data_IF_831675202484
#
_entry.id   IF_831675202484
#
_cell.length_a   1.000
_cell.length_b   1.000
_cell.length_c   1.000
_cell.angle_alpha   90.00
_cell.angle_beta   90.00
_cell.angle_gamma   90.00
#
_symmetry.space_group_name_H-M   'P 1'
#
loop_
_entity.id
_entity.type
_entity.pdbx_description
1 polymer ?
#
# COMPACT_ATOMS: atom_id res chain seq x y z
N UNK A 1 -30.55 -2.01 -27.99
CA UNK A 1 -29.04 -2.43 -28.40
C UNK A 1 -28.42 -0.89 -27.56
N UNK A 2 -28.83 -0.93 -26.19
CA UNK A 2 -27.65 -1.82 -25.31
C UNK A 2 -26.61 -1.73 -25.42
N UNK A 3 -25.62 -0.49 -24.91
CA UNK A 3 -24.16 -0.70 -23.71
C UNK A 3 -24.54 0.30 -23.04
N UNK A 4 -25.27 -0.13 -22.17
CA UNK A 4 -24.64 0.17 -20.69
C UNK A 4 -22.97 -0.03 -20.49
N UNK A 5 -22.42 1.19 -20.51
CA UNK A 5 -20.83 1.49 -19.45
C UNK A 5 -21.18 2.58 -19.00
N UNK A 6 -21.27 2.07 -17.49
CA UNK A 6 -21.78 2.88 -16.52
C UNK A 6 -19.98 3.21 -16.16
N UNK A 7 -19.29 4.35 -16.56
CA UNK A 7 -18.33 4.66 -16.65
C UNK A 7 -17.94 5.60 -15.07
N UNK A 8 -19.52 5.85 -14.46
CA UNK A 8 -19.75 6.36 -13.46
C UNK A 8 -18.96 5.35 -12.23
N UNK A 9 -17.69 5.05 -11.92
CA UNK A 9 -16.96 4.65 -10.30
C UNK A 9 -15.76 4.53 -9.96
N UNK A 10 -15.31 5.06 -10.82
CA UNK A 10 -13.28 5.56 -10.70
C UNK A 10 -13.63 6.66 -10.34
N UNK A 11 -13.90 6.78 -9.08
CA UNK A 11 -14.05 8.20 -7.98
C UNK A 11 -12.78 7.71 -7.77
N UNK A 12 -11.47 8.96 -7.82
CA UNK A 12 -10.25 9.09 -7.73
C UNK A 12 -10.46 9.04 -6.12
N UNK A 13 -9.77 8.26 -5.53
CA UNK A 13 -9.39 8.70 -4.07
C UNK A 13 -8.73 9.41 -3.69
N UNK A 14 -9.26 10.57 -3.68
CA UNK A 14 -9.06 11.55 -3.03
C UNK A 14 -8.76 11.77 -1.58
N UNK A 15 -7.90 10.97 -1.27
CA UNK A 15 -7.27 11.04 0.01
C UNK A 15 -6.61 12.26 0.18
N UNK A 16 -7.33 13.66 0.92
CA UNK A 16 -6.91 14.19 1.58
C UNK A 16 -5.73 13.99 2.21
N UNK A 17 -4.30 14.12 2.31
CA UNK A 17 -3.04 14.01 3.01
C UNK A 17 -3.57 14.64 4.12
N UNK A 18 -4.15 14.92 5.21
CA UNK A 18 -4.57 15.61 6.02
C UNK A 18 -2.77 15.38 7.18
N UNK A 19 -1.86 16.65 6.68
CA UNK A 19 -0.82 16.81 7.19
C UNK A 19 -0.89 16.91 8.68
N UNK A 20 -1.62 16.18 9.61
CA UNK A 20 -1.81 16.10 11.10
C UNK A 20 0.19 15.68 11.18
N UNK A 21 0.53 16.78 11.82
CA UNK A 21 1.81 16.44 11.99
C UNK A 21 2.02 15.51 14.11
N UNK A 22 1.53 14.31 13.53
CA UNK A 22 1.74 13.38 14.28
C UNK A 22 2.46 12.21 13.52
N UNK A 23 4.07 12.08 13.75
CA UNK A 23 4.12 10.47 13.52
C UNK A 23 3.90 9.45 14.20
N UNK A 24 3.21 8.75 13.46
CA UNK A 24 2.55 7.69 13.74
C UNK A 24 3.72 5.84 13.18
N UNK A 25 3.75 5.00 14.31
CA UNK A 25 4.61 4.21 14.84
C UNK A 25 3.79 3.17 14.13
N UNK A 26 4.27 2.02 12.70
CA UNK A 26 3.71 0.76 12.30
C UNK A 26 3.99 0.35 13.38
N UNK A 27 2.51 -0.81 13.72
CA UNK A 27 2.49 -1.78 14.80
C UNK A 27 2.81 -3.14 13.98
N UNK A 28 2.99 -4.12 14.79
CA UNK A 28 3.65 -4.86 14.28
C UNK A 28 2.33 -5.80 13.31
N UNK A 29 0.96 -5.34 13.66
CA UNK A 29 -0.36 -6.27 12.86
C UNK A 29 -0.18 -5.34 11.40
N UNK A 30 0.34 -4.00 11.62
CA UNK A 30 0.15 -3.13 10.46
C UNK A 30 1.58 -3.72 9.03
N UNK A 31 2.63 -4.11 10.06
CA UNK A 31 3.76 -4.75 9.38
C UNK A 31 3.16 -6.07 8.68
N UNK A 32 2.45 -7.23 9.30
CA UNK A 32 1.59 -8.54 8.61
C UNK A 32 0.68 -7.97 7.51
N UNK A 33 0.24 -6.78 7.56
CA UNK A 33 -0.82 -6.33 6.54
C UNK A 33 -0.01 -6.04 5.27
N UNK A 34 0.70 -5.32 5.86
CA UNK A 34 1.57 -4.79 4.22
C UNK A 34 2.70 -5.86 3.78
N UNK A 35 3.00 -7.08 4.31
CA UNK A 35 3.23 -8.35 3.37
C UNK A 35 2.25 -8.93 2.77
N UNK A 36 0.89 -9.13 3.64
CA UNK A 36 -0.09 -9.82 2.72
C UNK A 36 -0.25 -9.04 1.58
N UNK A 37 -0.38 -7.69 1.67
CA UNK A 37 -0.92 -7.23 0.44
C UNK A 37 0.04 -6.89 -0.78
N UNK A 38 1.55 -6.64 0.03
CA UNK A 38 2.59 -6.88 -1.01
C UNK A 38 2.74 -8.20 -1.85
N UNK A 39 2.28 -9.33 -1.06
CA UNK A 39 2.59 -10.21 -1.83
C UNK A 39 1.17 -10.63 -3.03
N UNK A 40 0.08 -10.10 -2.96
CA UNK A 40 -0.73 -9.92 -3.34
C UNK A 40 -0.86 -9.09 -4.35
N UNK A 41 0.35 -7.84 -4.67
CA UNK A 41 0.34 -7.37 -5.74
C UNK A 41 -0.10 -5.79 -5.60
N UNK A 42 -0.69 -5.42 -4.57
CA UNK A 42 -1.18 -4.48 -4.22
C UNK A 42 0.16 -3.65 -4.34
N UNK A 43 -0.25 -2.13 -4.91
CA UNK A 43 0.37 -0.60 -5.19
C UNK A 43 1.20 -0.63 -3.78
N UNK A 44 1.88 0.27 -3.22
CA UNK A 44 2.58 1.00 -2.18
C UNK A 44 1.63 2.15 -2.00
N UNK A 45 1.36 2.69 -2.42
CA UNK A 45 0.47 4.01 -2.52
C UNK A 45 -1.17 3.45 -1.74
N UNK A 46 -1.82 2.28 -2.76
CA UNK A 46 -3.14 1.74 -2.30
C UNK A 46 -2.99 1.21 -0.82
N UNK A 47 -1.89 0.19 -0.60
CA UNK A 47 -1.41 0.03 1.10
C UNK A 47 -1.47 1.23 2.19
N UNK A 48 -0.58 2.33 1.59
CA UNK A 48 -0.50 3.57 1.96
C UNK A 48 -1.92 4.23 2.56
N UNK A 49 -3.07 4.24 1.79
CA UNK A 49 -4.01 4.68 1.64
C UNK A 49 -4.63 3.93 2.63
N UNK A 50 -4.65 2.37 2.65
CA UNK A 50 -5.67 1.54 3.32
C UNK A 50 -5.45 1.94 5.02
N UNK A 51 -3.82 2.17 5.58
CA UNK A 51 -3.43 2.54 6.20
C UNK A 51 -3.30 3.50 7.27
N UNK A 52 -3.76 4.80 5.95
CA UNK A 52 -3.78 5.57 6.36
C UNK A 52 -2.47 6.62 6.75
N UNK A 53 -1.59 6.23 5.79
CA UNK A 53 0.25 6.48 6.08
C UNK A 53 0.29 7.45 5.04
N UNK A 54 1.14 8.04 4.95
CA UNK A 54 1.92 8.24 3.77
C UNK A 54 2.69 7.35 2.85
N UNK A 55 2.92 7.21 2.04
CA UNK A 55 2.93 6.41 0.86
C UNK A 55 4.61 6.33 1.57
N UNK A 56 5.46 7.63 1.54
CA UNK A 56 7.19 7.37 1.84
C UNK A 56 7.44 6.32 2.72
N UNK A 57 6.42 6.35 3.69
CA UNK A 57 6.46 5.57 5.19
C UNK A 57 6.59 3.86 4.63
N UNK A 58 5.53 3.37 3.61
CA UNK A 58 5.46 2.48 2.91
C UNK A 58 6.86 1.94 2.33
N UNK A 59 7.26 3.12 1.92
CA UNK A 59 8.48 2.61 0.85
C UNK A 59 10.13 2.41 1.90
N UNK A 60 9.93 3.25 2.62
CA UNK A 60 10.93 2.75 3.81
C UNK A 60 10.80 1.87 4.81
N UNK A 61 9.57 1.48 5.42
CA UNK A 61 9.26 0.03 5.66
C UNK A 61 9.51 -1.09 4.64
N UNK A 62 9.41 -1.25 3.61
CA UNK A 62 9.63 -2.15 2.37
C UNK A 62 11.02 -2.59 2.64
N UNK A 63 11.38 -0.95 1.99
CA UNK A 63 13.09 -1.29 1.69
C UNK A 63 13.89 -1.49 3.20
N UNK A 64 13.23 -1.69 4.78
CA UNK A 64 13.98 -1.75 5.71
C UNK A 64 13.74 -3.52 5.61
N UNK A 65 12.64 -3.88 5.48
CA UNK A 65 12.37 -5.50 5.65
C UNK A 65 12.64 -6.21 4.29
N UNK A 66 13.30 -5.84 3.37
CA UNK A 66 13.71 -6.50 2.21
C UNK A 66 14.50 -7.75 2.59
N UNK A 67 14.18 -8.47 1.74
CA UNK A 67 14.73 -10.03 1.98
C UNK A 67 15.93 -10.16 1.40
N UNK A 68 15.73 -9.14 0.03
CA UNK A 68 16.85 -9.62 -1.17
C UNK A 68 16.44 -10.43 -2.01
N UNK A 69 15.93 -11.61 -1.72
CA UNK A 69 15.06 -12.37 -2.67
C UNK A 69 14.29 -11.61 -3.22
N UNK A 70 13.74 -11.89 -4.50
CA UNK A 70 12.92 -11.43 -5.39
C UNK A 70 11.51 -12.94 -4.91
N UNK A 71 10.39 -11.59 -4.88
CA UNK A 71 9.03 -12.70 -4.64
C UNK A 71 8.47 -12.98 -5.88
N UNK A 72 7.66 -13.96 -5.75
CA UNK A 72 7.02 -14.24 -7.40
C UNK A 72 6.39 -13.80 -8.11
N UNK A 73 6.09 -12.19 -7.98
CA UNK A 73 5.93 -11.08 -8.48
C UNK A 73 7.23 -10.42 -9.36
N UNK A 74 8.49 -10.83 -9.07
CA UNK A 74 10.04 -10.34 -9.59
C UNK A 74 10.16 -8.93 -8.90
N UNK A 75 9.29 -8.65 -7.38
CA UNK A 75 9.81 -7.31 -6.81
C UNK A 75 10.44 -8.20 -5.47
N UNK A 76 11.04 -7.13 -4.76
CA UNK A 76 11.54 -7.18 -3.62
C UNK A 76 10.78 -7.68 -2.62
N UNK A 77 11.18 -8.99 -2.17
CA UNK A 77 10.58 -10.14 -1.31
C UNK A 77 10.39 -9.36 0.13
N UNK A 78 9.25 -9.08 0.73
CA UNK A 78 9.39 -8.18 2.17
C UNK A 78 8.96 -9.05 3.34
N UNK A 79 9.42 -9.19 4.61
CA UNK A 79 9.53 -9.98 5.51
C UNK A 79 9.43 -9.35 7.13
N UNK A 80 8.60 -9.32 7.32
CA UNK A 80 8.34 -8.68 8.77
C UNK A 80 8.02 -8.88 10.13
#
# INVERSE_FOLDING_TARGET
MSRLCVFSLLQPHRTEVRLTGKYRYLTFEDRKKIEAWHLLGDRPVDIAARLSVHHTTIYKELQRGATGALDANQREGYSA
#
